data_IF_034186370709
#
_entry.id   IF_034186370709
#
_cell.length_a   1.000
_cell.length_b   1.000
_cell.length_c   1.000
_cell.angle_alpha   90.00
_cell.angle_beta   90.00
_cell.angle_gamma   90.00
#
_symmetry.space_group_name_H-M   'P 1'
#
loop_
_entity.id
_entity.type
_entity.pdbx_description
1 polymer ?
#
# COMPACT_ATOMS: atom_id res chain seq x y z
N UNK A 1 14.82 -65.95 -65.30
CA UNK A 1 15.60 -66.83 -64.08
C UNK A 1 14.92 -65.96 -63.29
N UNK A 2 13.56 -66.51 -62.74
CA UNK A 2 13.03 -67.72 -61.91
C UNK A 2 14.13 -67.32 -60.45
N UNK A 3 13.91 -67.22 -59.31
CA UNK A 3 12.89 -68.06 -58.61
C UNK A 3 12.37 -67.05 -57.42
N UNK A 4 10.90 -66.79 -56.82
CA UNK A 4 10.11 -67.74 -56.37
C UNK A 4 10.60 -68.39 -54.98
N UNK A 5 9.61 -68.02 -54.08
CA UNK A 5 8.77 -67.70 -53.32
C UNK A 5 9.13 -67.96 -51.62
N UNK A 6 8.06 -67.57 -50.77
CA UNK A 6 6.67 -67.14 -50.89
C UNK A 6 5.80 -67.31 -49.76
N UNK A 7 4.17 -66.82 -49.69
CA UNK A 7 3.34 -67.70 -49.21
C UNK A 7 3.33 -67.08 -47.18
N UNK A 8 1.75 -66.63 -47.07
CA UNK A 8 1.01 -66.73 -47.15
C UNK A 8 -0.51 -65.97 -46.21
N UNK A 9 -1.54 -65.53 -46.98
CA UNK A 9 -2.90 -65.72 -46.59
C UNK A 9 -2.98 -64.63 -45.21
N UNK A 10 -4.34 -63.99 -45.57
CA UNK A 10 -5.71 -63.52 -45.17
C UNK A 10 -5.74 -63.20 -43.63
N UNK A 11 -7.04 -62.31 -43.85
CA UNK A 11 -8.23 -61.95 -42.36
C UNK A 11 -8.08 -60.28 -42.55
N UNK A 12 -9.54 -60.09 -43.40
CA UNK A 12 -10.45 -59.59 -42.98
C UNK A 12 -11.21 -59.68 -41.61
N UNK A 13 -10.85 -58.44 -40.56
CA UNK A 13 -11.82 -58.28 -39.32
C UNK A 13 -11.34 -56.92 -38.92
N UNK A 14 -12.23 -56.06 -38.94
CA UNK A 14 -13.79 -55.27 -38.28
C UNK A 14 -13.45 -54.50 -38.06
N UNK A 15 -14.19 -53.34 -38.68
CA UNK A 15 -14.41 -52.15 -37.99
C UNK A 15 -14.21 -51.37 -36.58
N UNK A 16 -13.49 -50.14 -37.00
CA UNK A 16 -13.95 -48.91 -36.25
C UNK A 16 -13.29 -47.57 -36.23
N UNK A 17 -14.17 -46.86 -37.00
CA UNK A 17 -14.38 -45.60 -37.55
C UNK A 17 -13.22 -44.03 -36.61
N UNK A 18 -12.86 -43.73 -37.39
CA UNK A 18 -12.17 -42.36 -37.01
C UNK A 18 -12.09 -41.91 -35.52
N UNK A 19 -10.90 -41.66 -35.46
CA UNK A 19 -10.21 -40.66 -34.78
C UNK A 19 -8.97 -40.56 -34.42
N UNK A 20 -8.07 -39.53 -35.11
CA UNK A 20 -6.60 -39.41 -35.24
C UNK A 20 -5.93 -37.78 -35.37
N UNK A 21 -7.15 -37.42 -35.59
CA UNK A 21 -6.73 -35.53 -36.80
C UNK A 21 -7.56 -34.48 -35.90
N UNK A 22 -6.86 -34.41 -34.78
CA UNK A 22 -7.56 -33.33 -33.97
C UNK A 22 -7.35 -33.31 -32.95
N UNK A 23 -5.22 -33.47 -32.60
CA UNK A 23 -4.68 -32.75 -31.79
C UNK A 23 -3.23 -32.04 -31.61
N UNK A 24 -3.32 -31.35 -32.75
CA UNK A 24 -1.59 -30.55 -33.52
C UNK A 24 -2.18 -29.25 -33.64
N UNK A 25 -3.01 -28.63 -33.03
CA UNK A 25 -3.32 -26.91 -32.74
C UNK A 25 -3.62 -26.59 -31.52
N UNK A 26 -3.06 -26.94 -30.69
CA UNK A 26 -2.72 -26.49 -29.18
C UNK A 26 -1.61 -25.55 -29.45
N UNK A 27 -1.68 -24.26 -30.20
CA UNK A 27 -0.78 -23.38 -30.01
C UNK A 27 -0.28 -23.13 -28.79
N UNK A 28 0.81 -22.92 -28.11
CA UNK A 28 1.57 -22.52 -27.08
C UNK A 28 1.31 -21.22 -27.12
N UNK A 29 0.28 -20.86 -26.79
CA UNK A 29 -0.18 -19.67 -25.75
C UNK A 29 0.46 -19.99 -25.26
N UNK A 30 1.80 -19.41 -25.12
CA UNK A 30 2.98 -19.33 -23.75
C UNK A 30 2.17 -17.39 -23.21
N UNK A 31 1.59 -17.41 -22.20
CA UNK A 31 1.38 -16.93 -21.76
C UNK A 31 1.89 -15.59 -21.17
N UNK A 32 2.66 -14.70 -22.34
CA UNK A 32 2.82 -13.42 -22.03
C UNK A 32 1.21 -12.63 -21.76
N UNK A 33 1.08 -13.13 -19.81
CA UNK A 33 0.48 -12.19 -18.93
C UNK A 33 0.60 -10.85 -19.21
N UNK A 34 0.81 -10.34 -20.08
CA UNK A 34 0.56 -8.44 -20.08
C UNK A 34 -0.51 -8.10 -19.19
N UNK A 35 -0.07 -8.00 -18.14
CA UNK A 35 -1.00 -7.51 -17.00
C UNK A 35 -1.79 -5.97 -17.72
N UNK A 36 -2.35 -6.44 -18.37
CA UNK A 36 -3.50 -5.36 -19.01
C UNK A 36 -4.31 -4.88 -17.64
N UNK A 37 -4.27 -3.88 -16.81
CA UNK A 37 -5.38 -3.55 -16.20
C UNK A 37 -6.62 -3.44 -16.41
N UNK A 38 -7.58 -4.42 -15.54
CA UNK A 38 -8.59 -4.28 -16.21
C UNK A 38 -9.21 -2.58 -16.52
N UNK A 39 -10.26 -2.91 -17.31
CA UNK A 39 -10.89 -1.60 -17.44
C UNK A 39 -11.98 -1.18 -16.01
N UNK A 40 -11.69 0.08 -15.56
CA UNK A 40 -12.05 0.83 -14.16
C UNK A 40 -13.62 0.28 -14.15
N UNK A 41 -13.60 -0.27 -13.28
CA UNK A 41 -15.04 -1.46 -12.80
C UNK A 41 -15.36 -0.71 -11.86
N UNK A 42 -16.86 0.26 -12.14
CA UNK A 42 -17.23 1.33 -11.92
C UNK A 42 -17.59 0.80 -10.09
N UNK A 43 -18.78 1.64 -9.52
CA UNK A 43 -18.95 1.59 -8.20
C UNK A 43 -20.33 0.02 -8.52
N UNK A 44 -20.24 -0.40 -7.35
CA UNK A 44 -21.37 -1.35 -7.27
C UNK A 44 -22.40 -1.06 -7.28
N UNK A 45 -23.79 -1.84 -7.79
CA UNK A 45 -25.24 -1.08 -7.66
C UNK A 45 -25.85 -1.46 -6.26
N UNK A 46 -26.03 -1.14 -5.46
CA UNK A 46 -26.09 -0.84 -4.34
C UNK A 46 -27.27 -2.15 -3.93
N UNK A 47 -27.35 -2.45 -2.76
CA UNK A 47 -28.69 -3.11 -2.44
C UNK A 47 -29.69 -3.03 -2.90
N UNK A 48 -29.89 -1.90 -2.14
CA UNK A 48 -31.02 -0.90 -2.00
C UNK A 48 -32.20 -1.48 -3.24
N UNK A 49 -31.92 -1.38 -4.30
CA UNK A 49 -32.94 -1.62 -5.28
C UNK A 49 -33.27 -3.05 -5.65
N UNK A 50 -32.51 -3.94 -4.95
CA UNK A 50 -33.47 -5.07 -4.68
C UNK A 50 -34.81 -5.30 -3.36
N UNK A 51 -34.93 -4.03 -2.81
CA UNK A 51 -36.05 -3.95 -1.88
C UNK A 51 -37.04 -3.32 -2.28
N UNK A 52 -38.06 -3.93 -2.55
CA UNK A 52 -39.27 -3.27 -3.90
C UNK A 52 -39.78 -1.96 -3.38
N UNK A 53 -40.28 -1.83 -1.87
CA UNK A 53 -40.50 -0.70 -1.41
C UNK A 53 -39.98 0.44 -1.32
N UNK A 54 -38.73 0.20 -1.57
CA UNK A 54 -37.87 1.40 -1.82
C UNK A 54 -37.64 1.90 -3.23
N UNK A 55 -37.53 1.23 -4.44
CA UNK A 55 -37.30 1.38 -5.73
C UNK A 55 -38.00 2.30 -6.35
N UNK A 56 -38.69 2.44 -6.59
CA UNK A 56 -39.76 4.05 -6.73
C UNK A 56 -39.08 4.99 -6.16
N UNK A 57 -38.32 5.48 -5.15
CA UNK A 57 -37.66 6.57 -4.35
C UNK A 57 -35.71 6.39 -4.70
N UNK A 58 -35.34 5.34 -4.89
CA UNK A 58 -34.10 5.32 -5.45
C UNK A 58 -34.13 6.36 -6.86
N UNK A 59 -32.34 6.75 -7.02
CA UNK A 59 -32.08 7.86 -8.20
C UNK A 59 -32.57 6.22 -9.85
N UNK A 60 -32.16 6.79 -10.54
CA UNK A 60 -32.18 5.71 -12.02
C UNK A 60 -30.87 5.14 -11.76
N UNK A 61 -30.39 3.85 -11.86
CA UNK A 61 -29.33 3.42 -12.51
C UNK A 61 -28.33 4.19 -13.66
N UNK A 62 -27.23 3.79 -14.07
CA UNK A 62 -26.76 4.63 -14.88
C UNK A 62 -27.23 3.47 -16.04
N UNK A 63 -26.84 3.55 -17.29
CA UNK A 63 -27.53 2.89 -18.38
C UNK A 63 -26.14 1.73 -18.34
N UNK A 64 -25.43 1.90 -18.06
CA UNK A 64 -24.50 0.82 -18.19
C UNK A 64 -24.47 0.14 -17.09
N UNK A 65 -25.20 0.45 -16.16
CA UNK A 65 -25.50 -0.72 -15.06
C UNK A 65 -26.69 -1.85 -14.83
N UNK A 66 -26.45 -3.08 -14.98
CA UNK A 66 -27.36 -3.84 -14.94
C UNK A 66 -27.46 -4.05 -13.45
N UNK A 67 -28.87 -4.05 -12.82
CA UNK A 67 -28.88 -4.87 -11.34
C UNK A 67 -28.71 -6.51 -11.41
N UNK A 68 -27.58 -7.56 -11.42
CA UNK A 68 -27.72 -8.99 -11.59
C UNK A 68 -28.82 -9.20 -10.69
N UNK A 69 -29.32 -9.95 -11.76
CA UNK A 69 -30.90 -10.67 -10.93
C UNK A 69 -30.17 -11.35 -9.72
N UNK A 70 -30.70 -10.87 -8.69
CA UNK A 70 -29.93 -11.55 -7.49
C UNK A 70 -31.17 -12.01 -6.56
N UNK A 71 -30.88 -13.50 -5.59
CA UNK A 71 -32.37 -13.25 -4.77
C UNK A 71 -32.58 -12.16 -3.78
N UNK A 72 -33.71 -12.07 -3.33
CA UNK A 72 -34.05 -10.78 -2.26
C UNK A 72 -33.53 -11.22 -1.21
N UNK A 73 -33.01 -10.05 -0.74
CA UNK A 73 -32.41 -9.82 0.35
C UNK A 73 -32.96 -10.48 1.82
N UNK A 74 -32.71 -11.22 2.88
CA UNK A 74 -33.27 -11.81 3.83
C UNK A 74 -34.22 -9.96 4.46
N UNK A 75 -35.14 -10.87 4.96
CA UNK A 75 -36.14 -9.46 5.67
C UNK A 75 -35.65 -8.55 6.61
N UNK A 76 -34.64 -9.44 7.32
CA UNK A 76 -33.85 -8.57 8.70
C UNK A 76 -33.03 -7.40 7.95
N UNK A 77 -32.55 -7.68 7.10
CA UNK A 77 -31.38 -6.67 6.44
C UNK A 77 -32.39 -5.66 5.28
N UNK A 78 -33.71 -6.27 4.63
CA UNK A 78 -34.49 -5.29 4.09
C UNK A 78 -34.70 -3.89 4.66
N UNK A 79 -35.31 -4.50 6.30
CA UNK A 79 -36.03 -3.43 7.56
C UNK A 79 -34.67 -2.97 7.71
N UNK A 80 -33.77 -3.05 8.41
CA UNK A 80 -32.39 -2.43 8.41
C UNK A 80 -31.93 -0.88 7.32
N UNK A 81 -32.30 -1.76 6.11
CA UNK A 81 -31.71 -0.59 4.99
C UNK A 81 -32.73 0.24 5.02
N UNK A 82 -33.86 -0.02 5.49
CA UNK A 82 -35.21 1.02 5.09
C UNK A 82 -35.20 1.86 6.52
N UNK A 83 -34.66 1.67 7.49
CA UNK A 83 -34.67 2.66 8.49
C UNK A 83 -33.28 3.10 8.11
N UNK A 84 -32.22 3.21 8.29
CA UNK A 84 -31.02 3.31 7.51
C UNK A 84 -31.29 4.77 6.61
N UNK A 85 -32.08 4.13 5.47
CA UNK A 85 -32.67 5.27 4.52
C UNK A 85 -33.52 6.34 4.39
N UNK A 86 -34.18 5.98 5.80
CA UNK A 86 -34.94 6.99 6.81
C UNK A 86 -34.22 8.26 7.21
N UNK A 87 -33.37 7.61 7.87
CA UNK A 87 -31.99 8.33 8.87
C UNK A 87 -31.26 9.33 7.63
N UNK A 88 -30.30 8.73 6.47
CA UNK A 88 -29.84 9.03 5.29
C UNK A 88 -29.49 8.26 4.44
N UNK A 89 -30.72 8.67 3.41
CA UNK A 89 -30.71 8.09 1.87
C UNK A 89 -29.15 7.86 1.22
N UNK A 90 -28.16 8.99 1.26
CA UNK A 90 -27.24 9.07 0.28
C UNK A 90 -25.94 7.43 1.25
N UNK A 91 -26.30 7.45 2.69
CA UNK A 91 -25.57 6.94 3.04
C UNK A 91 -26.19 5.64 2.86
N UNK A 92 -27.20 5.17 2.87
CA UNK A 92 -28.01 3.63 3.05
C UNK A 92 -27.44 3.44 1.32
N UNK A 93 -27.45 4.27 0.25
CA UNK A 93 -26.94 3.97 -1.08
C UNK A 93 -25.73 3.37 -0.58
N UNK A 94 -24.90 3.99 -0.64
CA UNK A 94 -23.23 3.89 0.03
C UNK A 94 -22.88 2.31 0.72
N UNK A 95 -23.64 2.55 1.57
CA UNK A 95 -23.73 0.91 2.49
C UNK A 95 -24.08 -0.16 2.10
N UNK A 96 -25.51 0.29 0.90
CA UNK A 96 -25.34 -0.98 -0.01
C UNK A 96 -24.97 -1.22 -1.19
N UNK A 97 -23.64 -0.88 -1.47
CA UNK A 97 -22.16 -0.87 -2.59
C UNK A 97 -21.60 -1.68 -1.95
N UNK A 98 -21.32 -2.23 -0.35
CA UNK A 98 -20.52 -2.72 0.40
C UNK A 98 -20.58 -4.35 -0.23
N UNK A 99 -19.30 -5.14 -0.15
CA UNK A 99 -19.24 -6.48 -1.05
C UNK A 99 -19.70 -7.43 0.19
N UNK A 100 -20.00 -6.70 1.57
CA UNK A 100 -20.84 -7.85 2.35
C UNK A 100 -21.90 -8.10 2.30
N UNK A 101 -22.98 -7.00 1.31
CA UNK A 101 -24.07 -7.16 0.72
C UNK A 101 -24.68 -7.75 -0.26
N UNK A 102 -23.17 -7.74 -1.29
CA UNK A 102 -23.78 -7.77 -2.65
C UNK A 102 -24.27 -9.53 -3.12
N UNK A 103 -23.38 -10.22 -2.24
CA UNK A 103 -23.99 -12.00 -2.00
C UNK A 103 -24.96 -12.42 -0.79
N UNK A 104 -24.67 -13.78 -0.10
CA UNK A 104 -25.47 -14.02 1.27
C UNK A 104 -25.09 -13.50 2.42
N UNK A 105 -25.92 -12.66 3.37
CA UNK A 105 -25.37 -12.00 4.23
C UNK A 105 -26.14 -13.00 5.22
N UNK A 106 -24.96 -13.41 6.12
CA UNK A 106 -25.10 -13.91 7.45
C UNK A 106 -25.53 -13.04 8.35
N UNK A 107 -25.83 -14.20 9.77
CA UNK A 107 -26.38 -13.45 11.02
C UNK A 107 -25.18 -11.99 11.59
N UNK A 108 -23.78 -12.52 11.13
CA UNK A 108 -22.88 -11.43 11.85
C UNK A 108 -22.93 -10.26 10.84
N UNK A 109 -23.28 -10.19 9.96
CA UNK A 109 -23.30 -9.13 8.85
C UNK A 109 -24.11 -8.27 9.20
N UNK A 110 -25.79 -8.95 9.91
CA UNK A 110 -27.02 -8.08 9.58
C UNK A 110 -26.83 -7.68 11.25
N UNK A 111 -26.04 -8.21 12.00
CA UNK A 111 -25.84 -7.81 13.52
C UNK A 111 -25.06 -6.57 13.38
N UNK A 112 -24.13 -6.37 12.58
CA UNK A 112 -23.13 -5.32 12.03
C UNK A 112 -24.20 -4.29 11.24
N UNK A 113 -24.39 -4.30 10.47
CA UNK A 113 -25.72 -3.73 9.98
C UNK A 113 -26.97 -2.44 10.94
N UNK A 114 -27.55 -3.56 11.66
CA UNK A 114 -27.76 -3.20 13.06
C UNK A 114 -27.04 -2.24 13.72
N UNK A 115 -26.34 -2.59 14.54
CA UNK A 115 -25.43 -1.69 14.70
C UNK A 115 -24.24 -0.59 14.53
N UNK A 116 -24.57 -0.61 13.26
CA UNK A 116 -24.12 1.01 12.29
C UNK A 116 -25.33 1.27 12.27
N UNK A 117 -26.62 1.05 12.04
CA UNK A 117 -28.03 1.71 12.18
C UNK A 117 -27.96 2.48 13.82
N UNK A 118 -27.84 1.87 14.38
CA UNK A 118 -27.63 2.67 15.82
C UNK A 118 -26.89 3.61 16.01
N UNK A 119 -25.67 3.01 15.53
CA UNK A 119 -24.63 4.15 15.39
C UNK A 119 -24.63 5.71 15.08
N UNK A 120 -25.56 5.78 13.84
CA UNK A 120 -25.73 6.58 12.81
C UNK A 120 -27.01 7.32 13.06
N UNK A 121 -27.63 6.51 14.30
CA UNK A 121 -29.39 7.37 14.78
C UNK A 121 -28.52 8.21 16.11
N UNK A 122 -27.47 7.17 16.63
CA UNK A 122 -27.14 8.34 17.71
C UNK A 122 -25.99 9.27 16.99
N UNK A 123 -25.63 9.14 16.24
CA UNK A 123 -23.96 10.32 15.99
C UNK A 123 -24.36 11.31 16.67
N UNK A 124 -23.52 12.25 16.82
CA UNK A 124 -23.01 13.82 17.10
C UNK A 124 -22.83 14.43 15.90
N UNK A 125 -22.65 15.96 15.88
CA UNK A 125 -22.67 16.03 14.58
C UNK A 125 -20.71 16.21 14.78
N UNK A 126 -20.23 16.28 15.29
CA UNK A 126 -18.92 15.91 15.03
C UNK A 126 -18.62 14.64 14.57
N UNK A 127 -19.02 13.60 14.80
CA UNK A 127 -18.91 12.42 13.98
C UNK A 127 -19.83 12.11 12.96
N UNK A 128 -20.84 12.79 12.81
CA UNK A 128 -21.51 12.90 11.66
C UNK A 128 -20.39 13.59 10.27
N UNK A 129 -19.94 14.46 10.66
CA UNK A 129 -19.03 15.35 9.92
C UNK A 129 -17.64 14.96 9.74
N UNK A 130 -17.33 14.12 10.50
CA UNK A 130 -16.13 12.37 10.40
C UNK A 130 -16.32 11.95 9.61
N UNK A 131 -17.57 11.50 9.43
CA UNK A 131 -18.21 10.03 8.63
C UNK A 131 -18.01 10.94 7.42
N UNK A 132 -18.89 12.05 7.15
CA UNK A 132 -18.43 12.85 5.54
C UNK A 132 -17.65 12.91 5.20
N UNK A 133 -16.54 13.13 5.73
CA UNK A 133 -14.77 13.04 5.38
C UNK A 133 -14.53 11.57 4.83
N UNK A 134 -14.70 10.89 5.77
CA UNK A 134 -14.34 9.31 5.68
C UNK A 134 -15.13 8.55 4.14
N UNK A 135 -16.12 9.30 3.86
CA UNK A 135 -17.36 8.68 2.72
C UNK A 135 -16.55 9.51 1.48
N UNK A 136 -15.71 10.36 1.26
CA UNK A 136 -14.81 11.26 0.14
C UNK A 136 -13.83 10.33 -0.12
N UNK A 137 -13.17 9.64 1.11
CA UNK A 137 -12.18 8.91 0.43
C UNK A 137 -12.23 7.77 -1.08
N UNK A 138 -10.87 7.97 -1.88
CA UNK A 138 -11.13 7.93 -3.02
C UNK A 138 -11.97 8.52 -4.06
N UNK A 139 -11.96 8.04 -5.30
CA UNK A 139 -13.27 9.30 -5.98
C UNK A 139 -14.56 7.89 -6.41
N UNK A 140 -15.78 8.70 -5.57
CA UNK A 140 -16.97 7.77 -5.14
C UNK A 140 -17.74 7.49 -6.87
N UNK A 141 -16.83 7.83 -7.76
CA UNK A 141 -17.63 7.50 -9.27
C UNK A 141 -16.72 6.45 -9.59
N UNK A 142 -15.84 6.28 -9.18
CA UNK A 142 -14.86 5.04 -9.96
C UNK A 142 -14.46 3.89 -8.83
N UNK A 143 -14.71 3.82 -7.43
CA UNK A 143 -14.52 3.39 -6.66
C UNK A 143 -15.56 2.08 -6.45
N UNK A 144 -15.19 1.03 -6.38
CA UNK A 144 -16.44 0.24 -6.53
C UNK A 144 -17.42 0.12 -5.23
N UNK A 145 -17.47 0.62 -3.88
CA UNK A 145 -17.66 0.21 -2.63
C UNK A 145 -16.43 1.59 -1.75
N UNK A 146 -16.81 1.94 -0.85
CA UNK A 146 -16.14 2.78 0.07
C UNK A 146 -15.54 1.88 1.42
N UNK A 147 -14.21 2.47 0.83
CA UNK A 147 -13.20 1.26 2.20
C UNK A 147 -13.05 1.96 3.55
N UNK A 148 -13.22 3.09 3.36
CA UNK A 148 -13.45 3.63 4.94
C UNK A 148 -14.61 3.26 6.08
N UNK A 149 -15.60 2.88 5.23
CA UNK A 149 -17.19 2.87 5.76
C UNK A 149 -17.09 1.09 5.90
N UNK A 150 -16.34 0.17 4.83
CA UNK A 150 -16.40 -1.12 5.08
C UNK A 150 -15.22 -1.83 6.69
N UNK A 151 -14.01 -0.27 6.41
CA UNK A 151 -13.64 -0.79 7.41
C UNK A 151 -14.48 -0.33 8.92
N UNK A 152 -15.55 0.80 9.13
CA UNK A 152 -16.45 1.24 10.28
C UNK A 152 -17.20 -0.41 10.42
N UNK A 153 -17.28 -1.07 9.19
CA UNK A 153 -18.25 -1.96 9.17
C UNK A 153 -17.68 -3.20 9.73
N UNK A 154 -16.58 -3.68 9.03
CA UNK A 154 -15.39 -4.55 10.24
C UNK A 154 -15.49 -4.43 11.92
N UNK A 155 -14.99 -3.35 11.80
CA UNK A 155 -14.82 -3.06 13.70
C UNK A 155 -16.22 -3.31 14.21
N UNK A 156 -17.61 -2.92 13.65
CA UNK A 156 -19.10 -3.47 14.03
C UNK A 156 -19.37 -4.74 14.39
N UNK A 157 -19.14 -5.30 12.95
CA UNK A 157 -18.94 -6.75 12.73
C UNK A 157 -18.43 -7.94 13.81
N UNK A 158 -17.19 -7.35 14.49
CA UNK A 158 -16.01 -7.75 14.76
C UNK A 158 -16.56 -7.79 17.06
N UNK A 159 -17.15 -6.52 17.04
CA UNK A 159 -17.59 -6.17 18.13
C UNK A 159 -16.90 -6.52 19.29
N UNK A 160 -15.29 -6.41 19.24
CA UNK A 160 -14.59 -6.81 20.29
C UNK A 160 -13.21 -6.01 19.26
N UNK A 161 -12.24 -5.52 19.82
CA UNK A 161 -10.84 -4.79 19.49
C UNK A 161 -10.31 -6.16 18.55
N UNK A 162 -9.34 -5.86 17.72
CA UNK A 162 -9.05 -7.01 16.64
C UNK A 162 -8.14 -7.44 17.42
N UNK A 163 -7.12 -8.50 16.70
CA UNK A 163 -5.95 -8.87 17.13
C UNK A 163 -4.79 -7.87 16.76
N UNK A 164 -3.99 -7.97 18.09
CA UNK A 164 -3.33 -6.85 18.47
C UNK A 164 -2.05 -6.65 17.00
N UNK A 165 -1.41 -4.94 16.61
CA UNK A 165 -0.75 -4.90 15.78
C UNK A 165 0.34 -5.65 15.36
N UNK A 166 0.79 -6.31 14.36
CA UNK A 166 2.34 -6.58 14.49
C UNK A 166 3.31 -5.98 14.28
N UNK A 167 4.88 -6.56 14.29
CA UNK A 167 6.11 -5.50 14.49
C UNK A 167 5.47 -4.30 13.61
N UNK A 168 5.50 -4.86 12.68
CA UNK A 168 5.44 -3.66 11.61
C UNK A 168 4.57 -2.36 11.77
N UNK A 169 3.36 -3.08 12.18
CA UNK A 169 2.23 -1.96 12.31
C UNK A 169 3.10 -1.18 13.35
N UNK A 170 3.36 -2.45 14.70
CA UNK A 170 3.66 -0.91 15.87
C UNK A 170 5.09 0.43 15.35
N UNK A 171 5.74 -0.09 14.66
CA UNK A 171 6.74 0.74 14.49
C UNK A 171 5.93 1.93 13.52
N UNK A 172 5.48 1.04 11.92
CA UNK A 172 4.88 2.56 11.40
C UNK A 172 3.71 3.27 12.40
N UNK A 173 3.58 2.75 13.17
CA UNK A 173 2.22 3.88 14.24
C UNK A 173 2.80 4.82 15.05
N UNK A 174 4.09 4.18 15.52
CA UNK A 174 4.91 5.18 16.46
C UNK A 174 5.46 6.41 15.36
N UNK A 175 5.87 5.42 13.67
CA UNK A 175 6.39 6.68 12.77
C UNK A 175 5.34 7.91 12.62
N UNK A 176 4.62 7.58 12.23
CA UNK A 176 3.31 8.20 11.22
C UNK A 176 2.09 8.87 13.13
N UNK A 177 2.92 8.57 14.17
CA UNK A 177 1.65 9.14 15.33
C UNK A 177 0.12 8.79 15.42
N UNK A 178 -0.13 7.41 14.37
CA UNK A 178 -1.20 6.77 14.67
C UNK A 178 -1.70 6.15 16.03
N UNK A 179 -2.38 6.93 16.60
CA UNK A 179 -3.38 6.55 17.66
C UNK A 179 -4.03 4.81 17.55
N UNK A 180 -3.58 4.09 18.30
CA UNK A 180 -4.02 2.52 18.35
C UNK A 180 -4.96 2.32 19.47
N UNK A 181 -6.34 3.34 19.46
CA UNK A 181 -7.20 3.44 20.42
C UNK A 181 -8.46 2.26 20.56
N UNK A 182 -8.11 0.64 20.73
CA UNK A 182 -9.11 0.32 20.71
C UNK A 182 -10.63 0.56 21.65
N UNK A 183 -11.95 0.29 21.19
CA UNK A 183 -12.97 0.34 21.80
C UNK A 183 -13.81 1.96 21.73
N UNK A 184 -12.77 2.73 20.71
CA UNK A 184 -13.28 4.03 20.76
C UNK A 184 -14.41 3.89 19.53
N UNK A 185 -15.54 4.70 19.85
CA UNK A 185 -16.74 4.63 18.46
C UNK A 185 -16.00 4.75 17.06
N UNK A 186 -15.93 3.91 16.17
CA UNK A 186 -15.17 4.23 15.09
C UNK A 186 -15.46 5.28 14.47
N UNK A 187 -16.62 6.20 14.38
CA UNK A 187 -16.93 7.67 13.90
C UNK A 187 -15.84 8.82 14.27
N UNK A 188 -15.11 8.36 15.27
CA UNK A 188 -14.05 8.43 16.19
C UNK A 188 -13.01 9.35 15.54
N UNK A 189 -12.55 7.99 14.88
CA UNK A 189 -10.98 7.74 14.28
C UNK A 189 -10.50 8.87 13.11
N UNK A 190 -9.85 9.05 13.13
CA UNK A 190 -9.16 9.83 11.91
C UNK A 190 -8.81 8.38 10.95
N UNK A 191 -8.57 8.63 9.86
CA UNK A 191 -8.33 7.44 8.80
C UNK A 191 -7.33 6.28 9.18
N UNK A 192 -6.38 6.88 9.32
CA UNK A 192 -5.12 5.73 9.76
C UNK A 192 -5.99 4.92 10.84
N UNK A 193 -5.83 5.84 11.98
CA UNK A 193 -6.41 5.65 13.15
C UNK A 193 -7.55 4.45 13.23
N UNK A 194 -8.46 4.51 12.08
CA UNK A 194 -10.06 3.44 11.87
C UNK A 194 -8.99 2.42 11.29
N UNK A 195 -8.43 2.15 9.93
CA UNK A 195 -7.46 1.50 9.27
C UNK A 195 -6.78 0.65 10.29
N UNK A 196 -6.32 1.25 11.48
CA UNK A 196 -5.25 0.18 12.10
C UNK A 196 -6.16 -0.81 13.31
N UNK A 197 -7.34 0.16 13.41
CA UNK A 197 -8.80 -0.54 14.35
C UNK A 197 -9.20 -1.58 13.41
N UNK A 198 -9.63 -1.55 12.03
CA UNK A 198 -9.90 -2.25 10.83
C UNK A 198 -9.77 -3.07 10.04
N UNK A 199 -8.00 -3.09 9.62
CA UNK A 199 -7.60 -4.52 9.06
C UNK A 199 -6.46 -4.79 9.81
N UNK A 200 -7.43 -5.83 9.95
CA UNK A 200 -6.55 -7.34 10.81
C UNK A 200 -6.03 -8.25 9.28
N UNK A 201 -4.91 -8.09 9.55
CA UNK A 201 -4.42 -8.97 8.03
C UNK A 201 -4.02 -10.42 8.49
N UNK A 202 -4.14 -10.68 9.51
CA UNK A 202 -4.84 -12.73 10.19
C UNK A 202 -6.06 -12.85 9.76
N UNK A 203 -6.74 -11.93 9.32
CA UNK A 203 -8.39 -12.04 8.44
C UNK A 203 -7.83 -12.80 7.00
N UNK A 204 -7.88 -13.75 6.99
CA UNK A 204 -7.18 -14.35 5.64
C UNK A 204 -8.52 -14.17 4.46
N UNK A 205 -9.48 -14.62 5.20
CA UNK A 205 -10.83 -14.22 3.92
C UNK A 205 -10.61 -13.20 3.25
N UNK A 206 -10.47 -11.91 4.27
CA UNK A 206 -10.76 -10.18 3.65
C UNK A 206 -9.24 -9.84 2.71
N UNK A 207 -8.13 -10.74 3.31
CA UNK A 207 -6.88 -10.17 2.41
C UNK A 207 -6.25 -11.27 1.75
N UNK A 208 -6.70 -12.47 1.21
CA UNK A 208 -6.05 -12.88 0.23
C UNK A 208 -6.28 -13.32 -1.04
N UNK A 209 -7.49 -12.45 -1.69
CA UNK A 209 -8.02 -12.16 -2.90
C UNK A 209 -7.45 -11.13 -3.86
N UNK A 210 -6.73 -11.40 -4.78
CA UNK A 210 -6.47 -10.10 -5.01
C UNK A 210 -6.92 -8.89 -5.73
N UNK A 211 -8.21 -9.67 -6.21
CA UNK A 211 -9.44 -8.71 -6.75
C UNK A 211 -9.75 -7.88 -6.13
N UNK A 212 -10.30 -8.51 -4.99
CA UNK A 212 -11.12 -7.95 -3.57
C UNK A 212 -10.09 -7.05 -2.79
N UNK A 213 -8.90 -7.44 -2.42
CA UNK A 213 -7.68 -5.93 -1.83
C UNK A 213 -7.50 -5.05 -2.67
N UNK A 214 -7.32 -5.01 -3.99
CA UNK A 214 -7.34 -4.22 -5.24
C UNK A 214 -8.19 -3.06 -5.42
N UNK A 215 -9.31 -3.91 -5.42
CA UNK A 215 -10.77 -3.17 -5.13
C UNK A 215 -10.93 -1.88 -4.36
N UNK A 216 -10.20 -2.17 -2.42
CA UNK A 216 -10.27 -1.93 -1.48
C UNK A 216 -9.27 -0.70 -1.54
N UNK A 217 -8.18 -0.86 -1.66
CA UNK A 217 -7.12 -0.23 -2.00
C UNK A 217 -7.36 0.96 -3.43
N UNK A 218 -8.44 1.70 -3.14
CA UNK A 218 -9.23 2.80 -4.21
C UNK A 218 -8.77 4.29 -4.18
N UNK A 219 -7.88 4.48 -3.34
CA UNK A 219 -7.20 5.93 -2.25
C UNK A 219 -5.62 6.09 -2.26
N UNK A 220 -5.01 7.15 -3.02
CA UNK A 220 -3.24 7.08 -2.71
C UNK A 220 -3.11 6.82 -0.85
N UNK A 221 -4.28 7.15 0.08
CA UNK A 221 -3.60 6.98 1.37
C UNK A 221 -4.04 5.29 1.84
N UNK A 222 -4.95 4.94 1.29
CA UNK A 222 -5.34 3.51 1.43
C UNK A 222 -3.95 2.57 1.05
N UNK A 223 -3.82 2.94 -0.11
CA UNK A 223 -2.80 2.32 -1.02
C UNK A 223 -1.08 2.54 0.28
N UNK A 224 -0.96 3.64 0.44
CA UNK A 224 0.10 3.65 1.47
C UNK A 224 0.02 3.71 2.42
N UNK A 225 -0.56 3.54 3.46
CA UNK A 225 -1.38 2.29 4.80
C UNK A 225 -0.77 1.18 4.24
N UNK A 226 -1.10 0.65 3.32
CA UNK A 226 -1.25 -1.17 2.71
C UNK A 226 0.16 -1.22 2.81
N UNK A 227 1.02 -0.23 1.92
CA UNK A 227 2.58 -0.90 1.50
C UNK A 227 3.16 -0.90 3.00
N UNK A 228 2.83 0.14 3.31
CA UNK A 228 3.93 0.54 5.08
C UNK A 228 3.40 -0.40 6.21
N UNK A 229 2.69 -1.25 6.26
CA UNK A 229 2.03 -2.14 7.14
C UNK A 229 2.06 -3.72 6.57
N UNK A 230 2.18 -4.30 5.40
CA UNK A 230 2.34 -5.52 5.01
C UNK A 230 3.72 -5.26 4.18
N UNK A 231 4.06 -4.57 3.21
CA UNK A 231 5.20 -4.50 2.36
C UNK A 231 6.35 -4.89 3.20
N UNK A 232 7.44 -5.82 2.38
CA UNK A 232 9.04 -5.93 2.78
C UNK A 232 9.69 -5.53 1.60
N UNK A 233 10.55 -4.87 1.80
CA UNK A 233 11.54 -4.64 0.89
C UNK A 233 12.23 -5.71 0.66
N UNK A 234 12.83 -6.58 -0.58
CA UNK A 234 13.62 -7.34 -0.77
C UNK A 234 14.44 -7.20 -2.26
N UNK A 235 15.47 -6.25 -2.02
CA UNK A 235 16.50 -6.27 -3.56
C UNK A 235 17.05 -7.43 -4.27
N UNK A 236 16.34 -7.47 -5.58
CA UNK A 236 16.53 -8.52 -6.31
C UNK A 236 17.79 -8.78 -6.56
N UNK A 237 18.68 -10.25 -6.81
CA UNK A 237 19.73 -10.28 -7.67
C UNK A 237 19.35 -10.34 -8.82
N UNK A 238 20.12 -9.19 -9.67
CA UNK A 238 19.78 -9.85 -11.17
C UNK A 238 21.00 -8.55 -11.27
N UNK A 239 22.01 -8.66 -12.47
CA UNK A 239 22.83 -7.86 -13.36
C UNK A 239 22.08 -7.05 -14.26
N UNK A 240 22.44 -5.83 -14.64
CA UNK A 240 21.43 -5.07 -15.64
C UNK A 240 21.54 -5.68 -17.06
N UNK A 241 22.07 -6.81 -17.50
CA UNK A 241 21.65 -7.88 -18.08
C UNK A 241 20.46 -8.49 -18.79
N UNK A 242 19.41 -8.42 -17.13
CA UNK A 242 18.14 -9.47 -18.25
C UNK A 242 17.27 -8.15 -18.00
N UNK A 243 16.43 -7.47 -19.58
CA UNK A 243 15.30 -6.60 -19.45
C UNK A 243 14.36 -7.27 -18.77
N UNK A 244 13.89 -8.31 -18.17
CA UNK A 244 12.81 -9.00 -17.81
C UNK A 244 13.22 -9.12 -16.26
N UNK A 245 13.92 -8.79 -15.48
CA UNK A 245 14.52 -8.61 -14.08
C UNK A 245 13.90 -7.13 -13.87
N UNK A 246 13.60 -6.10 -14.89
CA UNK A 246 12.68 -4.97 -14.43
C UNK A 246 11.57 -4.52 -14.73
N UNK A 247 10.69 -5.75 -14.73
CA UNK A 247 9.34 -5.17 -14.27
C UNK A 247 8.90 -5.68 -13.30
N UNK A 248 8.36 -4.71 -12.91
CA UNK A 248 7.61 -5.08 -11.28
C UNK A 248 6.62 -6.06 -11.61
N UNK A 249 6.06 -6.90 -10.63
CA UNK A 249 5.39 -7.57 -10.40
C UNK A 249 4.29 -7.64 -9.30
N UNK A 250 3.29 -6.83 -9.84
CA UNK A 250 2.11 -6.27 -8.39
C UNK A 250 1.61 -7.47 -8.03
N UNK A 251 1.20 -8.82 -8.77
CA UNK A 251 0.44 -9.46 -8.30
C UNK A 251 1.81 -10.84 -6.90
N UNK A 252 2.76 -10.85 -7.77
CA UNK A 252 3.58 -11.60 -7.12
C UNK A 252 4.27 -10.56 -6.02
N UNK A 253 4.20 -9.80 -6.04
CA UNK A 253 4.23 -8.44 -4.54
C UNK A 253 3.31 -9.00 -3.60
N UNK A 254 2.16 -9.37 -4.03
CA UNK A 254 0.75 -9.05 -3.26
C UNK A 254 0.99 -10.48 -2.62
N UNK A 255 1.54 -11.57 -3.09
CA UNK A 255 1.23 -12.90 -2.67
C UNK A 255 2.50 -13.01 -1.40
N UNK A 256 3.82 -12.35 -1.88
CA UNK A 256 4.93 -12.81 -0.75
C UNK A 256 4.89 -11.59 -0.15
N UNK A 257 4.17 -10.51 -0.05
CA UNK A 257 4.64 -9.50 0.75
C UNK A 257 5.80 -9.30 0.25
N UNK A 258 6.59 -9.24 -0.46
CA UNK A 258 8.36 -9.29 -0.60
C UNK A 258 8.63 -8.56 -1.88
N UNK A 259 9.16 -7.54 -2.48
CA UNK A 259 9.53 -6.77 -3.56
C UNK A 259 10.51 -5.69 -3.83
N UNK A 260 11.10 -5.62 -4.57
CA UNK A 260 11.61 -3.84 -4.69
C UNK A 260 11.06 -3.07 -4.84
N UNK A 261 11.70 -1.32 -5.16
CA UNK A 261 11.15 -0.64 -5.89
C UNK A 261 10.19 -0.90 -7.08
N UNK A 262 10.56 -1.73 -7.94
CA UNK A 262 9.70 -1.65 -8.93
C UNK A 262 8.46 -2.48 -8.72
N UNK A 263 8.62 -3.88 -8.13
CA UNK A 263 7.11 -4.31 -7.72
C UNK A 263 6.30 -3.53 -7.09
N UNK A 264 6.86 -2.62 -5.94
CA UNK A 264 5.55 -1.79 -5.06
C UNK A 264 5.29 -0.73 -5.88
N UNK A 265 5.84 -0.14 -7.01
CA UNK A 265 5.59 0.82 -7.94
C UNK A 265 5.02 0.54 -8.88
N UNK A 266 4.68 -0.50 -9.62
CA UNK A 266 3.80 -1.51 -10.13
C UNK A 266 2.36 -2.23 -9.45
N UNK A 267 2.36 -2.19 -8.57
CA UNK A 267 1.22 -2.30 -7.49
C UNK A 267 0.74 -1.00 -7.40
N UNK A 268 1.05 -0.03 -6.88
CA UNK A 268 0.37 1.20 -7.05
C UNK A 268 -0.23 1.77 -8.07
N UNK A 269 1.04 1.36 -9.23
CA UNK A 269 0.52 1.97 -10.20
C UNK A 269 -0.91 1.11 -10.35
N UNK A 270 -0.85 -0.67 -10.76
CA UNK A 270 -1.94 -1.01 -10.79
C UNK A 270 -3.33 -0.52 -10.22
N UNK A 271 -3.62 -0.47 -8.77
CA UNK A 271 -4.27 -0.11 -7.80
C UNK A 271 -4.88 1.06 -7.59
N UNK A 272 -3.99 2.30 -8.43
CA UNK A 272 -4.44 3.86 -8.67
C UNK A 272 -5.07 3.68 -9.90
N UNK A 273 -4.51 3.21 -11.03
CA UNK A 273 -5.47 2.76 -12.16
C UNK A 273 -6.64 2.17 -12.22
N UNK A 274 -6.84 1.43 -11.62
CA UNK A 274 -7.89 0.85 -11.32
C UNK A 274 -8.78 1.61 -10.92
N UNK A 275 -8.64 2.41 -9.71
CA UNK A 275 -9.44 3.27 -9.05
C UNK A 275 -10.01 4.82 -9.58
N UNK A 276 -9.17 4.72 -10.75
CA UNK A 276 -9.41 5.95 -12.06
C UNK A 276 -8.45 7.09 -11.51
N UNK A 277 -7.50 6.95 -11.40
CA UNK A 277 -6.47 7.89 -11.13
C UNK A 277 -5.43 7.90 -12.55
N UNK A 278 -5.37 9.08 -12.82
CA UNK A 278 -3.78 9.23 -13.98
C UNK A 278 -2.77 8.94 -13.20
N UNK A 279 -1.89 7.57 -13.50
CA UNK A 279 -1.08 6.99 -13.13
C UNK A 279 0.38 7.07 -14.28
N UNK A 280 1.61 7.51 -13.71
CA UNK A 280 2.72 6.58 -14.43
C UNK A 280 4.02 6.28 -13.47
N UNK A 281 4.64 5.53 -13.98
CA UNK A 281 5.93 4.79 -13.18
C UNK A 281 7.10 5.68 -13.73
N UNK A 282 7.92 5.88 -13.06
CA UNK A 282 9.21 6.94 -13.86
C UNK A 282 10.92 6.19 -12.74
N UNK A 283 11.68 6.65 -13.15
CA UNK A 283 12.92 6.20 -12.73
C UNK A 283 13.40 7.57 -12.14
N UNK A 284 13.22 8.01 -10.95
CA UNK A 284 14.35 8.85 -10.00
C UNK A 284 15.60 8.92 -9.62
N UNK A 285 16.23 7.87 -9.74
CA UNK A 285 17.26 7.96 -8.95
C UNK A 285 18.60 8.60 -10.25
N UNK A 286 19.31 9.46 -10.01
CA UNK A 286 20.38 10.18 -11.04
C UNK A 286 21.43 9.12 -11.59
N UNK A 287 22.09 8.34 -10.55
CA UNK A 287 23.23 7.61 -10.53
C UNK A 287 22.90 5.95 -9.98
N UNK A 288 21.95 5.29 -10.44
CA UNK A 288 21.15 4.26 -9.77
C UNK A 288 19.95 4.03 -10.73
N UNK A 289 19.26 3.32 -9.95
CA UNK A 289 17.59 2.78 -10.29
C UNK A 289 17.21 2.41 -9.04
N UNK A 290 15.94 3.42 -8.95
CA UNK A 290 14.97 3.62 -7.73
C UNK A 290 13.98 3.61 -9.11
N UNK A 291 12.55 3.21 -9.15
CA UNK A 291 11.49 3.55 -9.76
C UNK A 291 10.56 3.76 -8.30
N UNK A 292 9.36 4.67 -9.13
CA UNK A 292 8.35 5.40 -7.82
C UNK A 292 7.18 5.55 -8.83
N UNK A 293 6.02 5.42 -8.33
CA UNK A 293 4.39 5.58 -9.14
C UNK A 293 4.19 7.32 -8.58
N UNK A 294 3.96 8.20 -9.69
CA UNK A 294 3.50 9.19 -9.71
C UNK A 294 1.93 8.95 -9.61
N UNK A 295 1.42 9.96 -9.55
CA UNK A 295 -0.32 9.91 -9.74
C UNK A 295 -0.71 11.56 -9.88
N UNK A 296 -2.12 11.83 -10.55
CA UNK A 296 -2.43 12.82 -10.31
C UNK A 296 -3.67 12.78 -9.59
N UNK A 297 -4.04 14.18 -8.23
CA UNK A 297 -5.26 14.29 -7.58
C UNK A 297 -5.56 15.80 -7.48
N UNK A 298 -6.99 15.67 -7.18
CA UNK A 298 -7.30 17.17 -7.38
C UNK A 298 -6.60 18.78 -8.11
N UNK A 299 -5.88 18.20 -9.71
CA UNK A 299 -5.01 18.89 -10.21
C UNK A 299 -3.73 18.85 -10.48
N UNK A 300 -3.14 18.41 -8.97
CA UNK A 300 -1.89 18.50 -8.29
C UNK A 300 -1.70 16.97 -8.82
N UNK A 301 -0.15 16.56 -9.02
CA UNK A 301 0.71 15.47 -9.12
C UNK A 301 1.60 15.18 -7.81
N UNK A 302 0.98 14.12 -7.70
CA UNK A 302 1.76 13.53 -6.40
C UNK A 302 2.70 12.36 -6.67
N UNK A 303 3.65 11.71 -6.21
CA UNK A 303 4.40 10.48 -5.83
C UNK A 303 4.02 9.65 -4.77
N UNK A 304 3.99 8.41 -4.34
CA UNK A 304 4.23 7.48 -3.50
C UNK A 304 5.41 6.68 -3.69
N UNK A 305 6.28 6.63 -2.83
CA UNK A 305 7.87 6.60 -2.46
C UNK A 305 8.04 5.64 -1.20
N UNK A 306 7.04 4.14 -1.58
CA UNK A 306 7.21 3.08 -0.33
C UNK A 306 8.11 1.66 -0.86
N UNK A 307 8.89 1.86 -1.87
CA UNK A 307 9.42 1.12 -2.42
C UNK A 307 11.36 0.94 -2.37
N UNK A 308 11.63 1.30 -0.85
CA UNK A 308 12.86 1.48 -0.45
C UNK A 308 13.22 0.73 0.73
N UNK A 309 14.69 -0.04 0.81
CA UNK A 309 14.92 -1.04 1.72
C UNK A 309 14.68 -0.64 3.02
N UNK A 310 14.93 0.63 3.73
CA UNK A 310 14.58 0.80 5.01
C UNK A 310 13.19 1.67 5.24
N UNK A 311 12.42 1.24 6.21
CA UNK A 311 10.88 1.92 6.84
C UNK A 311 11.43 3.31 7.18
N UNK A 312 12.79 3.92 7.15
CA UNK A 312 12.27 5.14 7.29
C UNK A 312 12.90 5.98 6.32
N UNK A 313 13.50 5.18 5.11
CA UNK A 313 13.23 5.59 3.79
C UNK A 313 12.06 5.81 3.11
N UNK A 314 11.28 5.01 3.58
CA UNK A 314 9.95 5.00 2.96
C UNK A 314 9.01 6.70 3.32
N UNK A 315 8.81 7.67 2.10
CA UNK A 315 8.60 8.60 2.36
C UNK A 315 6.99 8.49 2.15
N UNK A 316 6.39 7.52 1.41
CA UNK A 316 4.50 7.88 1.37
C UNK A 316 4.37 8.34 0.47
N UNK A 317 3.28 9.17 0.38
CA UNK A 317 3.03 10.30 -0.55
C UNK A 317 3.33 11.60 -0.67
N UNK A 318 3.75 11.91 -1.56
CA UNK A 318 4.49 13.38 -1.66
C UNK A 318 4.43 14.14 -2.72
N UNK A 319 3.80 15.71 -2.57
CA UNK A 319 3.78 16.47 -4.13
C UNK A 319 5.56 16.37 -4.99
N UNK A 320 4.95 16.22 -5.78
CA UNK A 320 5.99 15.64 -6.97
C UNK A 320 6.92 16.61 -7.01
N UNK A 321 6.93 18.18 -6.54
CA UNK A 321 7.52 19.51 -6.61
C UNK A 321 8.57 19.29 -5.27
N UNK A 322 8.06 19.03 -4.35
CA UNK A 322 8.51 18.57 -3.31
C UNK A 322 9.55 17.52 -3.77
N UNK A 323 9.12 16.05 -4.16
CA UNK A 323 10.01 15.17 -4.60
C UNK A 323 11.48 15.11 -5.58
N UNK A 324 10.49 16.48 -6.49
CA UNK A 324 12.05 16.61 -7.63
C UNK A 324 12.74 17.52 -6.58
N UNK A 325 12.76 18.29 -5.78
CA UNK A 325 13.50 19.02 -5.35
C UNK A 325 14.57 18.24 -4.40
N UNK A 326 14.69 17.21 -4.56
CA UNK A 326 15.52 16.05 -3.48
C UNK A 326 16.25 15.62 -4.53
N UNK A 327 15.71 15.33 -5.97
CA UNK A 327 16.45 14.71 -7.08
C UNK A 327 16.86 15.75 -8.17
N UNK A 328 16.72 17.03 -7.77
CA UNK A 328 17.04 17.67 -9.30
C UNK A 328 18.38 17.78 -9.63
N UNK A 329 17.97 16.77 -10.92
CA UNK A 329 19.75 16.79 -11.75
C UNK A 329 20.23 18.03 -12.76
N UNK A 330 19.39 18.67 -12.56
CA UNK A 330 20.08 20.63 -13.18
C UNK A 330 21.00 20.81 -12.68
N UNK A 331 21.41 20.57 -11.45
CA UNK A 331 22.01 21.14 -10.56
C UNK A 331 23.38 19.75 -10.35
N UNK A 332 23.47 18.56 -10.70
CA UNK A 332 24.43 18.19 -10.98
C UNK A 332 24.92 17.84 -12.37
N UNK A 333 24.04 17.96 -13.26
CA UNK A 333 24.49 17.96 -14.61
C UNK A 333 25.05 19.56 -15.40
N UNK A 334 24.70 20.70 -14.65
CA UNK A 334 25.23 21.62 -14.87
C UNK A 334 27.08 21.87 -14.55
N UNK A 335 27.28 21.07 -13.46
CA UNK A 335 28.77 20.84 -12.53
C UNK A 335 28.67 22.01 -11.89
N UNK A 336 27.45 22.61 -11.52
CA UNK A 336 27.49 23.51 -10.54
C UNK A 336 26.64 22.59 -8.98
N UNK A 337 27.81 22.62 -8.28
CA UNK A 337 27.13 21.98 -7.11
C UNK A 337 26.24 22.80 -6.43
N UNK A 338 25.28 22.16 -6.55
CA UNK A 338 23.86 22.76 -5.87
C UNK A 338 24.07 23.36 -4.22
N UNK A 339 24.14 24.37 -4.39
CA UNK A 339 24.77 24.31 -2.96
C UNK A 339 23.20 24.86 -2.17
N UNK A 340 22.64 23.66 -1.87
CA UNK A 340 22.05 23.63 -0.53
C UNK A 340 22.77 23.61 0.16
N UNK A 341 22.98 24.83 0.91
CA UNK A 341 23.78 25.06 1.91
C UNK A 341 23.11 24.91 3.10
N UNK A 342 22.12 23.39 3.27
CA UNK A 342 21.35 22.80 4.17
C UNK A 342 21.96 21.75 4.24
N UNK A 343 23.09 20.95 5.46
CA UNK A 343 23.60 19.86 5.16
C UNK A 343 21.90 18.67 5.71
N UNK A 344 21.22 19.21 5.78
CA UNK A 344 19.89 17.93 6.58
C UNK A 344 19.39 18.08 5.07
N UNK A 345 18.91 18.53 4.12
CA UNK A 345 18.19 17.97 3.10
C UNK A 345 18.91 17.16 2.23
N UNK A 346 19.91 17.45 2.10
CA UNK A 346 21.62 16.78 1.30
C UNK A 346 21.38 15.17 1.99
N UNK A 347 21.20 14.83 2.74
CA UNK A 347 21.15 13.29 3.50
C UNK A 347 20.00 12.76 3.63
N UNK A 348 19.05 13.08 2.91
CA UNK A 348 18.02 12.38 3.26
C UNK A 348 17.56 11.13 1.87
N UNK A 349 18.15 11.43 1.05
CA UNK A 349 18.37 10.37 0.05
C UNK A 349 19.31 9.43 -0.31
N UNK A 350 20.45 9.53 0.30
CA UNK A 350 21.78 8.74 0.43
C UNK A 350 22.74 8.56 1.23
N UNK A 351 22.39 8.99 2.10
CA UNK A 351 22.93 8.44 3.26
C UNK A 351 22.55 8.74 4.85
N UNK A 352 21.09 8.76 4.80
CA UNK A 352 20.31 8.99 6.08
C UNK A 352 20.43 8.01 6.50
N UNK A 353 20.02 6.58 5.72
CA UNK A 353 20.51 5.22 7.03
C UNK A 353 22.15 5.21 7.95
N UNK A 354 22.49 5.97 7.46
CA UNK A 354 23.93 5.59 8.43
C UNK A 354 23.84 6.63 9.39
N UNK A 355 23.08 7.72 9.30
CA UNK A 355 22.68 8.51 10.06
C UNK A 355 22.00 8.18 11.35
N UNK A 356 20.72 7.42 10.76
CA UNK A 356 19.80 6.98 11.87
C UNK A 356 20.01 5.70 12.71
N UNK A 357 20.81 4.86 12.11
CA UNK A 357 21.77 3.94 12.45
C UNK A 357 22.26 4.24 13.81
N UNK A 358 23.23 5.35 13.77
CA UNK A 358 24.40 5.86 14.66
C UNK A 358 23.72 7.01 15.50
N UNK A 359 22.36 7.46 15.45
CA UNK A 359 21.48 8.31 16.20
C UNK A 359 20.75 6.54 17.01
N UNK A 360 20.31 5.90 16.60
CA UNK A 360 19.42 4.78 17.55
C UNK A 360 20.70 3.67 18.24
N UNK A 361 22.21 3.90 18.09
CA UNK A 361 23.04 2.96 18.76
C UNK A 361 23.99 4.12 19.46
N UNK A 362 23.23 5.09 19.99
CA UNK A 362 24.11 6.28 20.54
C UNK A 362 25.32 6.17 21.18
N UNK A 363 26.20 6.62 20.65
CA UNK A 363 27.75 6.28 21.35
C UNK A 363 28.41 4.96 21.82
N UNK A 364 28.29 4.00 20.85
CA UNK A 364 28.75 2.37 20.66
C UNK A 364 29.73 3.11 19.97
N UNK A 365 31.07 1.84 20.03
CA UNK A 365 32.32 1.58 19.17
C UNK A 365 31.23 0.59 18.10
N UNK A 366 31.56 0.70 16.91
CA UNK A 366 30.91 0.45 15.81
C UNK A 366 31.87 0.36 14.43
N UNK A 367 31.61 -0.54 13.59
CA UNK A 367 32.16 -0.08 12.25
C UNK A 367 31.66 -0.08 11.19
N UNK A 368 32.17 -0.15 9.77
CA UNK A 368 31.41 0.03 8.88
C UNK A 368 30.58 -1.35 8.43
N UNK A 369 31.66 -2.77 8.39
CA UNK A 369 31.11 -3.94 8.89
C UNK A 369 30.08 -4.10 9.42
N UNK A 370 29.66 -3.74 10.47
CA UNK A 370 29.01 -4.03 11.67
C UNK A 370 27.34 -3.04 10.96
N UNK A 371 27.93 -2.21 10.81
CA UNK A 371 26.66 -1.32 10.31
C UNK A 371 25.79 -1.59 9.04
N UNK A 372 27.29 -2.39 7.92
CA UNK A 372 26.36 -2.89 6.75
C UNK A 372 25.54 -3.90 7.63
N UNK A 373 26.11 -4.85 7.98
CA UNK A 373 25.58 -6.53 8.25
C UNK A 373 24.26 -5.95 8.95
N UNK A 374 24.36 -4.80 10.38
CA UNK A 374 22.92 -4.71 10.77
C UNK A 374 21.67 -4.26 10.07
N UNK A 375 22.31 -3.54 9.02
CA UNK A 375 21.15 -2.49 8.09
C UNK A 375 20.85 -3.96 7.17
N UNK A 376 21.58 -4.79 6.82
CA UNK A 376 20.94 -6.13 6.12
C UNK A 376 21.23 -5.80 5.01
N UNK A 377 22.78 -5.05 4.35
CA UNK A 377 22.87 -4.95 3.31
C UNK A 377 24.37 -5.35 2.83
N UNK A 378 24.79 -6.80 2.98
CA UNK A 378 25.82 -6.67 2.82
C UNK A 378 27.29 -6.55 1.95
N UNK A 379 26.46 -5.78 0.80
CA UNK A 379 27.52 -5.50 -0.46
C UNK A 379 27.87 -3.96 -0.52
N UNK A 380 26.97 -3.08 0.35
CA UNK A 380 27.21 -1.69 1.20
C UNK A 380 28.31 -1.37 1.96
N UNK A 381 29.35 -2.31 2.23
CA UNK A 381 30.52 -1.12 2.81
C UNK A 381 30.99 0.01 2.41
N UNK A 382 31.16 -0.48 1.08
CA UNK A 382 31.51 1.13 0.47
C UNK A 382 30.53 2.31 0.36
N UNK A 383 29.03 1.90 0.51
CA UNK A 383 28.38 3.18 0.70
C UNK A 383 28.33 3.79 1.67
N UNK A 384 28.11 2.26 2.79
CA UNK A 384 28.38 3.01 4.33
C UNK A 384 29.50 4.20 4.69
N UNK A 385 30.66 3.25 3.90
CA UNK A 385 32.07 4.37 4.66
C UNK A 385 32.13 5.52 3.88
N UNK A 386 31.46 5.91 2.34
CA UNK A 386 30.89 7.04 1.74
C UNK A 386 30.08 8.02 2.55
N UNK A 387 28.80 7.43 3.73
CA UNK A 387 27.88 7.87 4.14
C UNK A 387 28.89 8.01 5.37
N UNK A 388 29.18 7.25 6.21
CA UNK A 388 30.34 7.96 7.29
C UNK A 388 30.97 9.36 6.68
N UNK A 389 31.86 9.07 5.82
CA UNK A 389 32.78 10.34 5.12
C UNK A 389 31.74 11.59 5.06
N UNK A 390 30.83 11.38 4.65
CA UNK A 390 29.66 12.37 4.41
C UNK A 390 29.10 13.20 5.74
N UNK A 391 28.35 12.35 6.37
CA UNK A 391 28.22 12.12 7.69
C UNK A 391 29.05 13.14 8.45
N UNK A 392 30.27 12.72 8.53
CA UNK A 392 31.77 13.95 8.75
C UNK A 392 32.10 15.28 8.27
N UNK A 393 31.89 15.45 7.06
CA UNK A 393 32.06 16.32 6.34
C UNK A 393 30.86 17.07 6.09
N UNK A 394 29.41 17.01 6.62
CA UNK A 394 27.97 17.56 7.17
C UNK A 394 28.43 18.11 8.28
N UNK A 395 29.05 17.72 9.19
CA UNK A 395 29.08 17.78 10.64
C UNK A 395 28.11 17.25 11.40
N UNK A 396 27.61 16.15 11.04
CA UNK A 396 26.54 15.50 11.81
C UNK A 396 26.96 14.58 12.50
N UNK A 397 28.07 14.19 12.41
CA UNK A 397 29.47 13.21 13.69
C UNK A 397 30.29 13.90 13.54
N UNK A 398 30.95 13.11 14.62
CA UNK A 398 32.46 13.44 14.55
C UNK A 398 33.09 11.94 14.62
N UNK A 399 34.18 11.57 14.34
CA UNK A 399 34.64 10.00 14.74
C UNK A 399 35.80 10.16 14.78
N UNK A 400 36.42 8.79 15.70
CA UNK A 400 37.52 9.01 16.09
C UNK A 400 38.00 7.13 16.04
N UNK A 401 38.79 6.96 14.98
CA UNK A 401 39.19 5.63 14.63
C UNK A 401 39.60 5.19 15.99
N UNK A 402 39.19 3.57 16.23
CA UNK A 402 39.44 2.70 17.26
C UNK A 402 39.77 1.79 16.22
N UNK A 403 41.15 0.70 16.62
CA UNK A 403 41.76 -0.42 16.60
C UNK A 403 42.16 -1.23 17.86
N UNK A 404 42.13 -2.52 17.90
CA UNK A 404 42.52 -3.33 18.75
C UNK A 404 42.44 -4.43 18.41
N UNK A 405 42.94 -5.65 18.65
CA UNK A 405 43.53 -6.72 18.16
C UNK A 405 42.69 -7.54 18.35
N UNK A 406 41.43 -7.54 17.91
CA UNK A 406 39.56 -8.55 17.59
C UNK A 406 39.03 -7.45 16.81
N UNK A 407 39.53 -6.35 16.74
CA UNK A 407 38.36 -4.85 16.54
C UNK A 407 39.43 -3.67 15.34
N UNK A 408 38.50 -3.63 13.98
CA UNK A 408 38.92 -2.13 13.58
C UNK A 408 37.33 -1.31 13.12
N UNK A 409 37.55 -0.49 13.94
CA UNK A 409 36.16 0.42 13.79
C UNK A 409 36.80 1.89 14.43
N UNK A 410 35.51 2.26 14.73
CA UNK A 410 35.39 4.22 15.13
C UNK A 410 34.28 3.81 16.21
N UNK A 411 34.27 4.95 17.17
CA UNK A 411 33.87 5.59 18.01
C UNK A 411 33.50 6.76 17.66
N UNK A 412 32.28 6.94 17.61
CA UNK A 412 31.99 8.85 16.98
C UNK A 412 30.72 9.29 18.01
N UNK A 413 30.52 10.93 17.96
CA UNK A 413 29.50 11.74 18.36
C UNK A 413 28.90 12.40 17.82
N UNK A 414 27.34 12.63 18.16
CA UNK A 414 26.53 13.15 16.99
C UNK A 414 26.58 14.71 17.43
N UNK A 415 26.10 15.08 16.40
CA UNK A 415 25.89 16.74 16.15
C UNK A 415 24.26 16.96 16.70
N UNK A 416 23.82 16.72 17.99
CA UNK A 416 22.51 16.79 18.88
C UNK A 416 21.76 18.06 17.65
N UNK A 417 22.46 19.26 17.63
CA UNK A 417 21.18 20.09 16.99
C UNK A 417 21.30 19.95 15.41
N UNK A 418 21.85 18.96 15.05
CA UNK A 418 21.53 18.93 13.42
C UNK A 418 20.91 17.78 13.50
N UNK A 419 21.35 16.60 13.77
CA UNK A 419 20.35 15.43 13.55
C UNK A 419 18.85 15.78 14.41
N UNK A 420 18.60 16.16 15.39
CA UNK A 420 17.32 16.73 15.73
C UNK A 420 16.36 17.43 14.64
N UNK A 421 17.55 18.49 13.80
CA UNK A 421 16.70 19.24 12.79
C UNK A 421 16.84 18.15 11.61
N UNK A 422 17.32 17.00 11.65
CA UNK A 422 17.24 16.20 10.68
C UNK A 422 16.38 15.18 10.48
N UNK A 423 15.84 15.09 11.80
CA UNK A 423 14.91 14.50 12.29
C UNK A 423 13.73 15.13 12.56
N UNK A 424 13.56 16.29 12.35
CA UNK A 424 12.29 17.07 12.37
C UNK A 424 11.78 17.51 10.63
N UNK A 425 13.35 17.40 9.93
CA UNK A 425 12.72 17.74 8.26
C UNK A 425 12.61 16.22 7.77
N UNK A 426 12.85 15.07 8.51
CA UNK A 426 12.65 13.92 7.79
C UNK A 426 11.11 13.30 8.66
N UNK A 427 11.05 13.34 9.67
CA UNK A 427 9.74 13.11 10.31
C UNK A 427 8.52 13.93 10.60
N UNK A 428 9.13 15.08 10.49
CA UNK A 428 8.10 16.52 10.97
C UNK A 428 8.03 17.35 9.82
N UNK A 429 8.46 17.33 8.85
CA UNK A 429 7.70 17.79 7.49
C UNK A 429 6.64 17.64 7.70
N UNK A 430 5.41 18.32 8.11
CA UNK A 430 4.00 18.42 8.11
C UNK A 430 3.34 17.64 6.78
N UNK A 431 3.53 16.27 7.02
CA UNK A 431 2.96 15.61 5.60
C UNK A 431 1.90 15.75 5.54
N UNK A 432 1.29 17.06 4.84
CA UNK A 432 -0.09 17.66 5.17
C UNK A 432 0.14 18.86 5.88
N UNK A 433 0.11 19.82 5.45
CA UNK A 433 -0.46 21.14 5.79
C UNK A 433 -2.33 20.88 6.00
N UNK A 434 -2.80 20.27 6.55
CA UNK A 434 -4.37 20.65 7.18
C UNK A 434 -4.34 21.20 8.45
N UNK A 435 -5.04 21.71 8.93
CA UNK A 435 -5.07 22.78 9.80
C UNK A 435 -5.63 21.97 11.47
N UNK A 436 -5.13 22.31 12.44
CA UNK A 436 -5.58 22.11 13.38
C UNK A 436 -5.18 20.55 14.30
N UNK A 437 -4.49 20.81 15.36
CA UNK A 437 -4.68 20.84 16.25
C UNK A 437 -3.20 20.92 17.60
N UNK A 438 -3.00 22.15 18.11
CA UNK A 438 -1.58 22.18 18.96
C UNK A 438 -1.78 21.65 20.29
N UNK A 439 -1.27 21.10 21.32
CA UNK A 439 -1.27 20.46 22.59
C UNK A 439 -1.38 19.00 22.83
N UNK A 440 -1.19 17.95 21.88
CA UNK A 440 -0.62 16.85 22.70
C UNK A 440 0.60 16.02 22.25
N UNK A 441 1.91 15.88 23.27
CA UNK A 441 3.01 15.29 23.63
C UNK A 441 4.08 16.08 24.11
N UNK A 442 3.85 16.32 25.09
CA UNK A 442 5.26 16.26 26.15
C UNK A 442 5.55 14.86 26.77
N UNK A 443 6.47 14.04 26.39
CA UNK A 443 6.11 13.03 26.54
C UNK A 443 7.36 11.36 26.14
N UNK A 444 7.95 12.20 25.11
CA UNK A 444 8.91 11.03 24.53
C UNK A 444 10.45 11.87 23.95
N UNK A 445 10.69 13.41 24.58
CA UNK A 445 11.98 14.22 23.90
C UNK A 445 12.47 14.13 25.48
N UNK A 446 11.92 13.38 26.90
CA UNK A 446 12.57 14.07 28.10
C UNK A 446 13.38 13.19 28.55
N UNK A 447 13.69 12.00 27.88
CA UNK A 447 14.52 11.10 27.94
C UNK A 447 15.93 11.14 27.17
N UNK A 448 16.14 12.09 26.56
CA UNK A 448 17.39 12.79 25.77
C UNK A 448 17.88 13.91 27.41
N UNK A 449 17.91 14.09 28.37
CA UNK A 449 18.82 14.18 29.67
C UNK A 449 19.85 13.81 29.64
#
# INVERSE_FOLDING_TARGET
MVKNRGNFLCGRLGILKTKRLLLLSFFILIACRCTTVPPVKGPNVSVLYRIPTLKKQLPPLADTSKPLAQKSLPEAVQHLFKRLYALNPTLALEVGRLPEFQGNVDERRIHALNRFVNLIENATQPQKANLAKLLKVGKPASRRYCTPLQAIFWILERGKPRSGPTVQEIEYFQLAKIGNRAGINPLKYRLEELLAQAWDFSEQDRWNDYEMVTDRLNAPELVNYYQRVRFIYKSKKGGIDNPYAYVGKSQKLFETNKGNCMDVSAFTAYCLKKAGYKVWEDNVHPTGYHRVCFFKMNGNKYVIDNGRPDKFLRRGIIPSKEYRMYHDLENIKKGRRGTHKDPVFWLQDNYALDLIYLIENDSRRTSVKIISEDLGIPRFEKNVRRGIKTLVNLRFISVTPYQNNKFRGFTYKLNNALCKRFLMARYHKEQNKYPWIDHVNRGYYSSLK
#
